data_IF_694967592555
#
_entry.id   IF_694967592555
#
_cell.length_a   1.000
_cell.length_b   1.000
_cell.length_c   1.000
_cell.angle_alpha   90.00
_cell.angle_beta   90.00
_cell.angle_gamma   90.00
#
_symmetry.space_group_name_H-M   'P 1'
#
loop_
_entity.id
_entity.type
_entity.pdbx_description
1 polymer ?
#
# COMPACT_ATOMS: atom_id res chain seq x y z
N UNK A 1 5.28 -24.88 -3.37
CA UNK A 1 5.48 -23.45 -3.11
C UNK A 1 7.26 -22.99 -2.71
N UNK A 2 7.66 -22.49 -3.70
CA UNK A 2 9.47 -22.39 -2.93
C UNK A 2 9.53 -20.99 -2.40
N UNK A 3 10.43 -20.92 -1.30
CA UNK A 3 10.72 -19.74 -0.08
C UNK A 3 11.15 -19.15 -1.06
N UNK A 4 10.28 -17.47 -1.16
CA UNK A 4 10.80 -15.92 -1.83
C UNK A 4 11.03 -15.05 -0.62
N UNK A 5 11.39 -14.20 -0.30
CA UNK A 5 11.84 -12.93 0.16
C UNK A 5 11.80 -11.58 -0.48
N UNK A 6 11.33 -10.84 -0.65
CA UNK A 6 10.73 -9.13 -1.10
C UNK A 6 11.81 -8.37 0.17
N UNK A 7 12.15 -7.33 -0.56
CA UNK A 7 12.71 -6.52 0.04
C UNK A 7 12.20 -4.83 -0.15
N UNK A 8 11.75 -4.03 0.32
CA UNK A 8 10.74 -2.82 0.32
C UNK A 8 11.41 -1.75 -0.28
N UNK A 9 12.85 -1.59 0.09
CA UNK A 9 14.23 -0.52 -0.47
C UNK A 9 14.09 -0.89 -2.41
N UNK A 10 14.37 -2.47 -2.60
CA UNK A 10 14.76 -3.32 -3.72
C UNK A 10 13.52 -2.67 -4.54
N UNK A 11 12.20 -2.89 -3.79
CA UNK A 11 11.09 -2.97 -5.09
C UNK A 11 10.80 -1.46 -5.17
N UNK A 12 10.97 -0.19 -4.32
CA UNK A 12 11.03 1.11 -4.41
C UNK A 12 11.85 1.67 -5.89
N UNK A 13 12.95 0.77 -5.35
CA UNK A 13 14.00 1.05 -6.49
C UNK A 13 14.29 0.58 -7.89
N UNK A 14 13.77 -0.35 -8.00
CA UNK A 14 13.21 -1.60 -9.20
C UNK A 14 11.84 -0.73 -10.14
N UNK A 15 10.96 -0.04 -8.99
CA UNK A 15 9.59 0.36 -9.50
C UNK A 15 9.88 1.86 -9.89
N UNK A 16 11.23 2.56 -9.34
CA UNK A 16 11.21 4.35 -9.18
C UNK A 16 9.93 5.13 -8.58
N UNK A 17 10.08 4.38 -7.75
CA UNK A 17 8.59 4.92 -6.52
C UNK A 17 8.72 5.16 -4.70
N UNK A 18 8.21 6.38 -4.76
CA UNK A 18 7.98 6.63 -3.22
C UNK A 18 7.45 5.92 -2.39
N UNK A 19 7.40 5.41 -1.31
CA UNK A 19 6.67 4.46 -0.15
C UNK A 19 5.18 5.24 -0.51
N UNK A 20 5.23 6.14 -0.28
CA UNK A 20 3.34 7.14 -0.71
C UNK A 20 3.43 6.83 -1.76
N UNK A 21 3.78 6.97 -3.14
CA UNK A 21 3.47 6.11 -4.50
C UNK A 21 3.71 4.36 -4.63
N UNK A 22 3.71 4.11 -3.65
CA UNK A 22 3.77 2.87 -3.53
C UNK A 22 1.56 2.61 -3.14
N UNK A 23 2.14 2.85 -1.80
CA UNK A 23 0.37 2.90 -0.99
C UNK A 23 -0.62 3.60 -2.13
N UNK A 24 -0.36 4.66 -2.83
CA UNK A 24 -1.46 4.91 -3.55
C UNK A 24 -1.37 4.35 -4.90
N UNK A 25 -0.28 3.10 -5.33
CA UNK A 25 -0.36 2.13 -6.00
C UNK A 25 -1.25 0.76 -5.88
N UNK A 26 -1.33 0.41 -4.72
CA UNK A 26 -2.02 -0.07 -3.79
C UNK A 26 -3.79 0.13 -3.82
N UNK A 27 -3.57 1.20 -3.68
CA UNK A 27 -5.06 2.36 -3.48
C UNK A 27 -5.88 2.20 -4.98
N UNK A 28 -5.17 2.23 -6.19
CA UNK A 28 -6.08 2.72 -7.57
C UNK A 28 -6.44 1.44 -8.02
N UNK A 29 -5.03 0.26 -7.70
CA UNK A 29 -5.22 -1.35 -7.93
C UNK A 29 -6.33 -2.27 -6.79
N UNK A 30 -6.91 -1.23 -5.97
CA UNK A 30 -7.59 -2.24 -4.77
C UNK A 30 -6.49 -2.58 -3.27
N UNK A 31 -7.40 -2.39 -2.34
CA UNK A 31 -6.90 -3.02 -1.41
C UNK A 31 -7.83 -3.86 -0.44
N UNK A 32 -7.66 -4.73 0.87
CA UNK A 32 -8.46 -5.17 1.85
C UNK A 32 -9.72 -3.57 1.92
N UNK A 33 -9.32 -2.07 1.89
CA UNK A 33 -10.07 -1.27 2.02
C UNK A 33 -10.65 -0.43 1.08
N UNK A 34 -10.55 -1.15 0.23
CA UNK A 34 -11.26 -0.27 -1.23
C UNK A 34 -11.10 -1.60 -2.38
N UNK A 35 -12.06 -1.29 -3.45
CA UNK A 35 -11.87 -2.47 -4.07
C UNK A 35 -11.07 -1.69 -5.69
N UNK A 36 -10.25 -0.63 -5.34
CA UNK A 36 -9.58 -0.15 -6.56
C UNK A 36 -10.43 0.32 -6.98
N UNK A 37 -9.81 1.51 -8.47
CA UNK A 37 -10.32 1.66 -9.85
C UNK A 37 -11.07 1.16 -10.69
N UNK A 38 -12.19 1.19 -11.19
CA UNK A 38 -12.47 -0.17 -12.28
C UNK A 38 -11.23 0.35 -13.52
N UNK A 39 -11.45 -1.23 -13.95
CA UNK A 39 -9.92 -0.94 -15.41
C UNK A 39 -8.43 -0.63 -14.83
N UNK A 40 -8.03 0.12 -13.67
CA UNK A 40 -7.22 -0.13 -13.13
C UNK A 40 -6.54 -1.02 -12.88
N UNK A 41 -5.61 -1.75 -13.74
CA UNK A 41 -4.52 -2.99 -13.07
C UNK A 41 -3.15 -2.34 -12.90
N UNK A 42 -2.22 -3.46 -12.67
CA UNK A 42 -0.97 -3.21 -11.94
C UNK A 42 0.00 -1.93 -12.98
N UNK A 43 -0.15 -2.41 -14.09
CA UNK A 43 0.53 -1.65 -15.28
C UNK A 43 -0.03 0.15 -15.18
N UNK A 44 -1.32 0.25 -15.66
CA UNK A 44 -2.18 1.90 -15.33
C UNK A 44 -2.07 1.95 -14.29
N UNK A 45 -1.91 1.51 -13.03
CA UNK A 45 -2.00 1.82 -11.70
C UNK A 45 -0.17 2.49 -11.74
N UNK A 46 1.13 1.98 -11.91
CA UNK A 46 2.00 2.40 -11.68
C UNK A 46 1.70 3.70 -12.53
N UNK A 47 1.82 3.50 -14.03
CA UNK A 47 1.54 4.81 -14.74
C UNK A 47 0.98 5.92 -13.92
N UNK A 48 0.16 5.86 -13.82
CA UNK A 48 -1.30 6.55 -12.89
C UNK A 48 -0.37 7.52 -11.78
N UNK A 49 0.17 6.70 -11.04
CA UNK A 49 1.08 6.90 -9.83
C UNK A 49 2.12 7.63 -10.06
N UNK A 50 3.06 7.66 -11.26
CA UNK A 50 4.08 8.17 -11.26
C UNK A 50 3.94 9.62 -11.54
N UNK A 51 3.16 9.57 -12.58
CA UNK A 51 3.13 11.04 -12.32
C UNK A 51 2.25 11.98 -11.41
N UNK A 52 1.93 11.58 -10.35
CA UNK A 52 1.54 12.24 -8.99
C UNK A 52 2.32 12.47 -7.89
N UNK A 53 2.91 13.33 -7.37
CA UNK A 53 3.46 13.30 -6.46
C UNK A 53 3.16 12.81 -4.56
N UNK A 54 2.07 13.31 -4.77
CA UNK A 54 0.67 13.27 -3.35
C UNK A 54 -0.51 12.67 -3.93
N UNK A 55 -1.16 12.33 -2.97
CA UNK A 55 -2.36 11.85 -2.86
C UNK A 55 -3.14 12.90 -3.47
N UNK A 56 -3.41 14.26 -3.26
CA UNK A 56 -4.12 15.44 -3.81
C UNK A 56 -3.97 15.68 -4.88
N UNK A 57 -2.61 15.51 -5.39
CA UNK A 57 -2.50 15.60 -7.35
C UNK A 57 -3.14 14.32 -7.78
N UNK A 58 -2.59 13.41 -7.06
CA UNK A 58 -3.51 11.72 -7.49
C UNK A 58 -5.08 12.58 -7.88
N UNK A 59 -5.44 12.53 -6.42
CA UNK A 59 -7.21 12.47 -6.63
C UNK A 59 -7.79 13.78 -7.70
N UNK A 60 -7.08 14.57 -8.47
CA UNK A 60 -7.50 15.49 -9.32
C UNK A 60 -7.30 14.84 -10.89
N UNK A 61 -6.54 13.66 -10.29
CA UNK A 61 -6.45 12.82 -11.65
C UNK A 61 -8.18 12.41 -12.54
N UNK A 62 -8.37 12.69 -13.99
CA UNK A 62 -9.44 12.08 -14.58
C UNK A 62 -9.80 11.49 -14.34
N UNK A 63 -9.38 9.96 -14.24
CA UNK A 63 -9.23 8.79 -14.40
C UNK A 63 -9.40 8.46 -12.77
N UNK A 64 -9.24 8.92 -11.75
CA UNK A 64 -9.51 9.29 -10.27
C UNK A 64 -10.69 8.69 -9.67
N UNK A 65 -11.32 7.93 -10.46
CA UNK A 65 -13.37 7.34 -9.96
C UNK A 65 -12.71 6.23 -8.69
N UNK A 66 -12.89 7.03 -7.53
CA UNK A 66 -13.10 6.77 -6.31
C UNK A 66 -14.64 5.90 -6.05
N UNK A 67 -14.46 4.44 -6.05
CA UNK A 67 -16.00 3.90 -5.84
C UNK A 67 -16.52 3.53 -4.12
N UNK A 68 -15.03 3.63 -3.52
CA UNK A 68 -15.13 2.61 -1.75
C UNK A 68 -16.15 4.03 -0.93
N UNK A 69 -16.59 3.08 -0.05
CA UNK A 69 -17.13 3.93 1.28
C UNK A 69 -16.03 4.82 2.13
N UNK A 70 -15.45 4.21 2.11
CA UNK A 70 -13.92 4.61 3.09
C UNK A 70 -13.29 6.07 2.14
N UNK A 71 -13.12 7.00 2.45
CA UNK A 71 -12.33 8.09 1.81
C UNK A 71 -10.91 7.71 1.45
N UNK A 72 -10.71 8.16 -0.02
CA UNK A 72 -9.10 8.09 -0.50
C UNK A 72 -8.07 8.05 0.75
N UNK A 73 -8.14 9.71 1.43
CA UNK A 73 -7.53 9.92 2.61
C UNK A 73 -7.91 9.41 3.98
N UNK A 74 -8.96 8.84 4.54
CA UNK A 74 -8.39 7.47 5.75
C UNK A 74 -8.01 6.30 5.49
N UNK A 75 -8.04 5.90 4.02
CA UNK A 75 -7.57 4.58 3.28
C UNK A 75 -5.69 4.95 3.42
N UNK A 76 -5.75 5.79 2.75
CA UNK A 76 -3.77 6.19 2.41
C UNK A 76 -3.26 6.70 3.72
N UNK A 77 -3.97 7.57 4.99
CA UNK A 77 -3.45 7.94 6.26
C UNK A 77 -2.98 6.45 6.85
N UNK A 78 -3.96 5.23 6.60
CA UNK A 78 -3.89 4.60 7.55
C UNK A 78 -2.69 3.75 7.09
N UNK A 79 -2.37 3.45 5.68
CA UNK A 79 -1.08 3.14 5.19
C UNK A 79 -0.10 3.50 5.66
N UNK A 80 0.39 4.85 5.48
CA UNK A 80 1.46 6.11 5.80
C UNK A 80 1.64 6.08 7.46
N UNK A 81 0.18 5.98 8.18
CA UNK A 81 0.47 6.34 10.00
C UNK A 81 -0.47 5.01 10.44
N UNK A 82 -0.23 4.20 10.48
CA UNK A 82 -1.08 2.75 10.99
C UNK A 82 -1.42 3.30 12.42
N UNK A 83 -1.65 2.67 13.36
CA UNK A 83 -2.17 2.54 14.64
C UNK A 83 -1.20 1.24 15.16
N UNK A 84 -0.14 1.85 15.59
CA UNK A 84 1.40 0.75 16.05
C UNK A 84 0.63 0.52 17.88
N UNK A 85 1.18 -0.03 18.49
CA UNK A 85 1.24 -0.33 19.61
C UNK A 85 2.54 -1.35 20.19
N UNK A 86 3.54 -0.16 20.48
CA UNK A 86 4.88 -0.88 21.18
C UNK A 86 5.39 -1.68 22.08
N UNK A 87 4.15 -2.15 22.90
CA UNK A 87 4.57 -2.61 24.04
C UNK A 87 4.44 -3.96 24.32
N UNK A 88 4.69 -4.90 22.66
CA UNK A 88 4.67 -6.30 22.90
C UNK A 88 6.60 -6.99 22.87
N UNK A 89 5.93 -7.73 24.08
CA UNK A 89 7.85 -8.64 24.38
C UNK A 89 7.21 -9.98 23.96
N UNK A 90 8.15 -10.25 22.90
CA UNK A 90 8.01 -11.74 22.28
C UNK A 90 8.94 -12.78 23.62
N UNK A 91 7.93 -13.37 23.91
CA UNK A 91 8.96 -13.93 25.00
C UNK A 91 8.73 -15.63 24.30
N UNK A 92 10.39 -15.92 24.01
CA UNK A 92 10.20 -17.43 23.62
C UNK A 92 11.07 -18.24 24.91
N UNK A 93 9.34 -18.87 25.16
CA UNK A 93 9.84 -20.00 26.09
C UNK A 93 10.35 -21.44 25.53
N UNK A 94 11.22 -22.04 26.52
CA UNK A 94 11.52 -23.29 26.05
C UNK A 94 10.60 -24.20 25.94
N UNK A 95 10.39 -25.61 24.80
CA UNK A 95 9.45 -26.51 25.58
C UNK A 95 9.82 -27.43 26.26
N UNK A 96 9.33 -27.42 27.59
CA UNK A 96 10.02 -28.40 28.69
C UNK A 96 9.26 -29.95 28.45
N UNK A 97 9.97 -30.88 28.00
CA UNK A 97 9.66 -32.32 27.46
C UNK A 97 9.79 -32.81 29.20
N UNK A 98 8.95 -33.38 29.45
CA UNK A 98 9.29 -34.67 30.76
C UNK A 98 9.00 -35.59 30.66
#
# INVERSE_FOLDING_TARGET
MKQQRIELEKVLEELDLSREQLVMLGMVMGTDFNDGIHGIGPKKGLEMVKDHESLESLMEDEKFEWGSDNSPEAVYDFFINPPVEKSISVLNRPITIG
#
